data_IF_202259489504
#
_entry.id   IF_202259489504
#
_cell.length_a   1.000
_cell.length_b   1.000
_cell.length_c   1.000
_cell.angle_alpha   90.00
_cell.angle_beta   90.00
_cell.angle_gamma   90.00
#
_symmetry.space_group_name_H-M   'P 1'
#
loop_
_entity.id
_entity.type
_entity.pdbx_description
1 polymer ?
#
# COMPACT_ATOMS: atom_id res chain seq x y z
N UNK A 1 21.69 5.80 -4.91
CA UNK A 1 20.99 5.71 -4.23
C UNK A 1 21.23 4.08 -3.86
N UNK A 2 20.76 3.46 -2.57
CA UNK A 2 20.75 1.91 -2.68
C UNK A 2 19.25 1.81 -2.47
N UNK A 3 18.70 0.67 -3.04
CA UNK A 3 17.66 0.65 -3.33
C UNK A 3 17.81 -1.38 -3.14
N UNK A 4 16.92 -1.92 -2.40
CA UNK A 4 16.54 -3.34 -2.17
C UNK A 4 15.25 -3.74 -1.47
N UNK A 5 13.67 -4.17 -1.66
CA UNK A 5 13.17 -4.84 -1.36
C UNK A 5 12.62 -5.91 -2.26
N UNK A 6 12.94 -7.40 -1.21
CA UNK A 6 12.75 -8.26 -0.73
C UNK A 6 11.62 -9.05 -0.90
N UNK A 7 11.09 -8.29 1.06
CA UNK A 7 10.00 -9.01 1.08
C UNK A 7 9.28 -7.28 2.22
N UNK A 8 8.45 -7.61 2.78
CA UNK A 8 7.43 -6.28 3.57
C UNK A 8 7.78 -6.35 5.19
N UNK A 9 8.92 -6.77 5.88
CA UNK A 9 8.94 -7.74 7.51
C UNK A 9 10.48 -7.21 7.10
N UNK A 10 10.72 -7.25 6.65
CA UNK A 10 13.06 -7.61 7.16
C UNK A 10 13.19 -5.68 7.35
N UNK A 11 14.22 -5.44 7.87
CA UNK A 11 14.60 -4.71 8.58
C UNK A 11 14.42 -3.24 7.61
N UNK A 12 13.52 -2.04 8.26
CA UNK A 12 13.44 -0.79 7.09
C UNK A 12 14.67 -0.16 7.58
N UNK A 13 14.93 0.74 6.44
CA UNK A 13 16.12 1.29 6.33
C UNK A 13 15.72 2.53 5.72
N UNK A 14 15.45 2.33 4.57
CA UNK A 14 14.95 3.99 3.98
C UNK A 14 13.36 3.69 2.86
N UNK A 15 12.83 5.04 3.30
CA UNK A 15 11.34 4.78 2.85
C UNK A 15 11.28 6.38 2.92
N UNK A 16 10.38 6.25 1.51
CA UNK A 16 9.61 7.76 1.20
C UNK A 16 8.61 7.59 1.86
N UNK A 17 8.07 8.63 2.60
CA UNK A 17 6.90 9.30 3.62
C UNK A 17 6.05 10.39 2.67
N UNK A 18 4.46 9.86 1.81
CA UNK A 18 3.63 10.93 1.01
C UNK A 18 3.15 12.21 2.40
N UNK A 19 3.11 13.12 1.81
CA UNK A 19 2.86 14.64 2.76
C UNK A 19 1.35 14.94 2.41
N UNK A 20 0.77 15.85 3.22
CA UNK A 20 -0.39 16.50 3.01
C UNK A 20 -0.39 18.07 2.96
N UNK A 21 1.45 18.79 3.27
CA UNK A 21 1.18 19.96 3.58
C UNK A 21 0.87 20.87 1.90
N UNK A 22 0.86 20.12 0.77
CA UNK A 22 0.40 20.73 -0.55
C UNK A 22 -0.76 20.30 -0.79
N UNK A 23 -1.92 19.60 -0.52
CA UNK A 23 -2.95 19.47 -0.62
C UNK A 23 -3.73 20.43 -1.16
N UNK A 24 -4.66 20.08 -1.99
CA UNK A 24 -5.60 21.02 -2.29
C UNK A 24 -7.35 20.95 -1.68
N UNK A 25 -7.96 21.73 -2.25
CA UNK A 25 -9.04 21.80 -1.83
C UNK A 25 -10.10 20.16 -1.52
N UNK A 26 -10.74 20.07 -0.68
CA UNK A 26 -11.76 18.63 -0.19
C UNK A 26 -12.26 18.69 -1.34
N UNK A 27 -12.28 17.32 -2.00
CA UNK A 27 -13.10 17.10 -3.56
C UNK A 27 -14.54 17.23 -3.53
N UNK A 28 -15.04 17.69 -4.34
CA UNK A 28 -16.60 17.51 -4.84
C UNK A 28 -16.98 16.30 -4.89
N UNK A 29 -18.28 15.24 -4.12
CA UNK A 29 -18.67 14.10 -4.61
C UNK A 29 -18.51 13.57 -5.86
N UNK A 30 -18.81 14.06 -7.29
CA UNK A 30 -18.31 13.55 -8.55
C UNK A 30 -16.60 13.65 -8.94
N UNK A 31 -15.77 13.72 -8.03
CA UNK A 31 -14.62 14.25 -7.96
C UNK A 31 -13.43 12.84 -7.28
N UNK A 32 -14.53 11.92 -6.47
CA UNK A 32 -13.91 11.24 -5.57
C UNK A 32 -13.94 9.78 -6.81
N UNK A 33 -12.51 8.96 -6.20
CA UNK A 33 -12.05 7.65 -7.01
C UNK A 33 -12.10 6.71 -6.31
N UNK A 34 -12.81 6.62 -4.68
CA UNK A 34 -12.56 5.59 -3.93
C UNK A 34 -13.97 5.70 -3.22
N UNK A 35 -14.25 4.85 -2.74
CA UNK A 35 -15.75 4.80 -1.75
C UNK A 35 -15.59 5.34 -0.13
N UNK A 36 -14.37 5.33 0.01
CA UNK A 36 -13.99 5.77 1.06
C UNK A 36 -14.01 7.41 1.72
N UNK A 37 -13.66 8.16 0.69
CA UNK A 37 -13.76 9.24 0.07
C UNK A 37 -15.22 9.72 0.56
N UNK A 38 -15.78 9.29 -0.90
CA UNK A 38 -16.83 9.25 -0.97
C UNK A 38 -18.33 9.25 -0.16
N UNK A 39 -17.90 7.97 1.04
CA UNK A 39 -18.28 7.73 2.30
C UNK A 39 -17.78 9.40 3.08
N UNK A 40 -16.96 10.02 3.40
CA UNK A 40 -16.45 10.66 4.21
C UNK A 40 -17.24 11.84 4.14
N UNK A 41 -17.41 12.24 2.33
CA UNK A 41 -18.31 13.31 2.23
C UNK A 41 -19.07 13.34 2.15
N UNK A 42 -20.35 12.53 2.13
CA UNK A 42 -21.45 12.28 2.80
C UNK A 42 -21.54 12.50 3.93
N UNK A 43 -21.08 12.04 4.86
CA UNK A 43 -21.19 12.27 6.02
C UNK A 43 -20.60 13.41 6.92
N UNK A 44 -20.02 14.66 5.99
CA UNK A 44 -19.63 15.43 6.45
C UNK A 44 -17.90 15.76 7.59
N UNK A 45 -17.66 14.14 7.40
CA UNK A 45 -16.54 13.74 8.00
C UNK A 45 -15.03 13.77 7.41
N UNK A 46 -15.45 14.19 6.47
CA UNK A 46 -13.82 14.13 5.37
C UNK A 46 -12.65 15.01 5.84
N UNK A 47 -11.44 14.69 6.26
CA UNK A 47 -10.47 15.52 7.13
C UNK A 47 -10.00 16.61 6.89
N UNK A 48 -9.92 17.47 7.50
CA UNK A 48 -9.13 18.68 7.18
C UNK A 48 -7.92 18.64 7.32
N UNK A 49 -7.14 19.76 6.35
CA UNK A 49 -5.62 20.08 5.88
C UNK A 49 -4.72 19.83 7.46
N UNK A 50 -5.22 20.66 7.66
CA UNK A 50 -4.39 20.73 9.33
C UNK A 50 -3.99 19.30 10.05
N UNK A 51 -5.49 18.40 10.12
CA UNK A 51 -5.23 17.13 10.82
C UNK A 51 -4.23 16.06 10.18
N UNK A 52 -4.62 16.06 8.84
CA UNK A 52 -3.38 15.33 7.96
C UNK A 52 -2.54 15.49 7.94
N UNK A 53 -1.76 16.42 8.17
CA UNK A 53 -0.62 17.04 8.36
C UNK A 53 0.39 16.69 9.69
N UNK A 54 -0.72 16.50 10.60
CA UNK A 54 -0.81 16.39 11.97
C UNK A 54 -0.27 14.86 12.33
N UNK A 55 -1.14 14.12 11.49
CA UNK A 55 -0.70 12.36 11.44
C UNK A 55 0.53 12.09 11.00
N UNK A 56 0.42 12.76 10.00
CA UNK A 56 1.52 12.65 8.78
C UNK A 56 3.28 12.68 9.25
N UNK A 57 2.64 13.86 10.00
CA UNK A 57 4.24 14.44 10.97
C UNK A 57 4.61 13.07 12.25
N UNK A 58 3.14 12.94 12.96
CA UNK A 58 3.81 11.88 13.90
C UNK A 58 4.04 10.72 13.61
N UNK A 59 3.72 10.76 12.22
CA UNK A 59 4.35 9.51 11.65
C UNK A 59 5.42 9.25 11.24
N UNK A 60 6.25 10.56 10.54
CA UNK A 60 7.37 10.80 9.91
C UNK A 60 8.42 10.82 11.58
N UNK A 61 8.13 11.14 12.76
CA UNK A 61 8.79 11.45 13.70
C UNK A 61 8.93 9.89 14.39
N UNK A 62 7.80 8.71 14.21
CA UNK A 62 7.76 7.21 14.81
C UNK A 62 8.71 6.73 13.95
N UNK A 63 8.82 7.10 13.39
CA UNK A 63 9.69 6.34 11.79
C UNK A 63 11.26 6.73 11.99
N UNK A 64 11.80 8.36 12.29
CA UNK A 64 12.65 8.48 12.45
C UNK A 64 13.40 7.98 13.87
N UNK A 65 12.45 8.10 15.20
CA UNK A 65 12.83 7.32 16.36
C UNK A 65 13.08 5.99 16.45
N UNK A 66 12.92 4.92 15.64
CA UNK A 66 13.19 3.95 15.41
C UNK A 66 14.50 3.83 14.07
N UNK A 67 15.16 5.43 14.10
CA UNK A 67 16.30 4.88 13.36
C UNK A 67 16.07 4.64 11.54
N UNK A 68 15.06 5.13 11.30
CA UNK A 68 14.41 4.69 9.54
C UNK A 68 14.56 5.81 9.31
N UNK A 69 15.57 6.23 7.69
CA UNK A 69 15.86 6.91 6.97
C UNK A 69 14.78 7.92 6.08
N UNK A 70 13.84 8.67 6.43
CA UNK A 70 12.48 8.92 5.79
C UNK A 70 13.10 10.06 5.07
N UNK A 71 12.79 9.82 3.80
CA UNK A 71 12.77 11.24 2.51
C UNK A 71 11.54 11.41 2.19
N UNK A 72 11.48 12.62 2.03
CA UNK A 72 10.23 13.77 1.17
C UNK A 72 10.08 13.46 -0.09
N UNK A 73 8.85 13.72 -0.75
CA UNK A 73 8.38 13.86 -1.84
C UNK A 73 8.49 15.50 -1.91
N UNK A 74 9.16 15.65 -3.29
CA UNK A 74 8.97 17.48 -3.88
C UNK A 74 7.76 17.67 -3.55
N UNK A 75 7.32 19.09 -3.51
CA UNK A 75 6.40 19.86 -3.41
C UNK A 75 5.73 20.06 -4.39
N UNK A 76 4.63 19.59 -4.60
CA UNK A 76 3.42 19.62 -5.44
C UNK A 76 2.30 20.84 -5.28
N UNK A 77 2.16 21.52 -6.01
CA UNK A 77 1.18 22.85 -4.89
C UNK A 77 -0.29 22.16 -5.47
N UNK A 78 -1.38 21.99 -4.69
CA UNK A 78 -2.72 21.52 -4.85
C UNK A 78 -2.52 20.34 -5.24
N UNK A 79 -1.59 19.36 -4.92
CA UNK A 79 -1.92 17.91 -5.47
C UNK A 79 -2.29 17.11 -3.71
N UNK A 80 -2.65 16.19 -4.17
CA UNK A 80 -2.52 14.59 -3.20
C UNK A 80 -1.65 14.08 -3.08
N UNK A 81 -0.49 14.44 -2.44
CA UNK A 81 0.77 13.60 -2.61
C UNK A 81 1.07 12.44 -0.89
N UNK A 82 -0.42 12.41 -0.57
CA UNK A 82 -0.62 11.76 0.80
C UNK A 82 0.11 10.33 0.65
N UNK A 83 -0.31 9.15 -0.31
CA UNK A 83 0.03 8.08 -0.79
C UNK A 83 0.88 7.89 -1.78
N UNK A 84 1.91 7.95 -1.14
CA UNK A 84 3.27 7.75 -1.73
C UNK A 84 3.69 5.85 -2.50
N UNK A 85 2.91 5.34 -1.67
CA UNK A 85 2.60 3.84 -2.08
C UNK A 85 2.50 3.56 -3.58
N UNK A 86 1.71 4.42 -3.94
CA UNK A 86 0.52 4.53 -5.36
C UNK A 86 1.55 4.58 -6.63
N UNK A 87 2.23 5.67 -6.28
CA UNK A 87 3.08 6.49 -7.37
C UNK A 87 4.31 5.49 -7.87
N UNK A 88 4.78 4.85 -7.05
CA UNK A 88 5.74 3.77 -7.43
C UNK A 88 6.07 2.41 -6.41
N UNK A 89 7.24 1.93 -7.13
CA UNK A 89 7.45 0.73 -5.90
C UNK A 89 8.72 0.07 -6.13
N UNK A 90 9.55 -0.45 -5.38
CA UNK A 90 10.86 -1.23 -5.25
C UNK A 90 10.68 -2.81 -5.31
N UNK A 91 11.21 -3.32 -6.33
CA UNK A 91 11.55 -5.17 -6.30
C UNK A 91 12.72 -4.99 -6.66
N UNK A 92 13.45 -5.64 -5.70
CA UNK A 92 15.15 -6.15 -5.74
C UNK A 92 15.53 -4.88 -5.57
N UNK A 93 16.97 -4.57 -6.59
CA UNK A 93 17.29 -3.31 -7.21
C UNK A 93 16.67 -1.99 -7.86
N UNK A 94 14.98 -2.45 -8.15
CA UNK A 94 15.02 -1.83 -9.51
C UNK A 94 13.39 -1.00 -8.76
N UNK A 95 13.45 0.48 -8.96
CA UNK A 95 12.38 1.05 -8.99
C UNK A 95 11.24 1.52 -10.14
N UNK A 96 10.29 0.80 -10.17
CA UNK A 96 9.06 0.77 -11.02
C UNK A 96 8.44 2.45 -10.52
N UNK A 97 8.11 2.76 -11.64
CA UNK A 97 7.34 4.48 -11.75
C UNK A 97 5.82 3.53 -12.18
N UNK A 98 4.64 3.83 -11.70
CA UNK A 98 3.49 3.54 -11.78
C UNK A 98 2.78 4.15 -12.27
N UNK A 99 1.87 3.83 -13.29
CA UNK A 99 1.36 3.92 -14.58
C UNK A 99 -0.09 4.74 -13.25
N UNK A 100 -0.28 5.62 -12.89
CA UNK A 100 -1.56 5.78 -12.23
C UNK A 100 -2.73 6.36 -12.63
N UNK A 101 -3.96 6.72 -12.46
CA UNK A 101 -5.58 7.11 -13.35
C UNK A 101 -4.75 8.79 -13.51
N UNK A 102 -5.33 9.26 -14.64
CA UNK A 102 -4.70 10.47 -15.47
C UNK A 102 -5.02 11.71 -14.29
N UNK A 103 -6.36 11.24 -13.22
CA UNK A 103 -6.02 12.27 -11.99
C UNK A 103 -5.54 12.57 -11.37
N UNK A 104 -4.79 11.51 -10.99
CA UNK A 104 -3.76 11.52 -10.04
C UNK A 104 -2.11 11.75 -10.51
N UNK A 105 -2.36 12.05 -11.92
CA UNK A 105 -0.53 12.22 -12.59
C UNK A 105 -0.01 12.91 -11.89
N UNK A 106 -0.61 13.88 -11.87
CA UNK A 106 1.12 15.05 -11.36
C UNK A 106 1.07 14.32 -9.97
N UNK A 107 0.91 13.39 -9.05
CA UNK A 107 1.63 13.11 -7.89
C UNK A 107 2.72 12.81 -8.25
N UNK A 108 3.16 11.96 -9.44
CA UNK A 108 4.09 11.09 -10.33
C UNK A 108 5.51 12.47 -9.79
N UNK A 109 5.44 13.45 -10.18
CA UNK A 109 6.21 15.04 -10.26
C UNK A 109 6.75 14.97 -8.95
N UNK A 110 6.44 13.91 -8.55
CA UNK A 110 6.81 14.21 -6.26
C UNK A 110 8.53 13.58 -6.19
N UNK A 111 8.75 12.30 -7.09
CA UNK A 111 9.93 12.12 -7.27
C UNK A 111 11.15 12.12 -7.63
N UNK A 112 10.66 13.35 -8.42
CA UNK A 112 11.30 13.85 -9.64
C UNK A 112 13.23 13.91 -8.73
N UNK A 113 13.17 14.12 -7.18
CA UNK A 113 14.36 14.66 -6.70
C UNK A 113 15.06 13.71 -6.37
N UNK A 114 13.76 12.10 -6.27
CA UNK A 114 14.33 10.92 -5.76
C UNK A 114 15.00 10.13 -6.82
N UNK A 115 14.26 10.10 -7.86
CA UNK A 115 14.53 9.51 -9.63
C UNK A 115 16.21 10.19 -9.55
N UNK A 116 16.83 11.12 -9.73
CA UNK A 116 17.81 11.66 -9.47
C UNK A 116 18.73 11.14 -8.77
N UNK A 117 18.75 10.44 -7.41
CA UNK A 117 19.54 9.74 -7.15
C UNK A 117 19.60 8.41 -7.04
N UNK A 118 18.72 7.92 -8.06
CA UNK A 118 18.59 6.36 -8.68
C UNK A 118 19.47 6.47 -9.50
N UNK A 119 20.23 5.37 -9.39
CA UNK A 119 21.15 5.25 -11.24
C UNK A 119 19.71 4.56 -12.30
N UNK A 120 20.21 5.59 -13.73
CA UNK A 120 18.81 5.25 -14.66
C UNK A 120 18.78 4.03 -14.77
N UNK A 121 19.57 2.90 -14.88
CA UNK A 121 19.19 1.65 -14.89
C UNK A 121 18.69 0.55 -14.32
N UNK A 122 18.37 1.21 -13.38
CA UNK A 122 17.52 0.83 -11.91
C UNK A 122 16.26 1.80 -12.23
N UNK A 123 16.04 2.60 -13.36
CA UNK A 123 14.78 3.44 -13.41
C UNK A 123 13.67 2.17 -14.74
N UNK A 124 12.51 1.85 -13.76
CA UNK A 124 11.92 0.75 -14.86
C UNK A 124 10.38 2.18 -14.57
N UNK A 125 10.54 2.48 -16.15
CA UNK A 125 9.45 3.12 -17.32
C UNK A 125 8.13 2.22 -17.05
N UNK A 126 6.85 2.04 -16.90
CA UNK A 126 6.23 1.01 -17.64
C UNK A 126 5.70 1.47 -18.60
N UNK A 127 4.75 0.83 -19.66
CA UNK A 127 4.93 0.88 -21.26
C UNK A 127 3.22 1.72 -21.12
N UNK A 128 2.38 2.35 -21.63
CA UNK A 128 1.30 3.34 -20.95
C UNK A 128 0.28 2.08 -21.05
N UNK A 129 -0.06 0.99 -21.58
CA UNK A 129 -0.69 0.06 -21.34
C UNK A 129 -0.59 -1.08 -20.21
N UNK A 130 0.61 -0.93 -19.79
CA UNK A 130 1.02 -1.19 -18.22
C UNK A 130 0.80 -0.81 -17.25
N UNK A 131 -0.59 -1.18 -16.28
CA UNK A 131 -1.03 -0.59 -15.04
C UNK A 131 -0.89 -1.30 -14.06
N UNK A 132 -0.15 -0.53 -13.23
CA UNK A 132 0.35 -1.02 -11.71
C UNK A 132 0.58 -0.17 -10.76
N UNK A 133 -0.06 -0.12 -9.90
CA UNK A 133 0.23 0.74 -8.75
C UNK A 133 0.64 0.01 -7.42
N UNK A 134 1.66 0.12 -6.64
CA UNK A 134 2.39 -0.12 -5.78
C UNK A 134 1.56 -0.78 -4.67
N UNK A 135 0.55 -0.03 -4.23
CA UNK A 135 -0.14 -0.98 -3.33
C UNK A 135 -0.73 -2.35 -3.70
N UNK A 136 -0.81 -2.88 -4.99
CA UNK A 136 -1.17 -4.16 -5.30
C UNK A 136 0.06 -4.66 -5.24
N UNK A 137 1.13 -4.21 -5.16
CA UNK A 137 2.49 -5.05 -5.12
C UNK A 137 2.83 -5.84 -3.24
N UNK A 138 3.12 -6.96 -3.10
CA UNK A 138 3.29 -7.11 -1.69
C UNK A 138 4.56 -8.39 -2.20
N UNK A 139 5.79 -7.92 -1.84
CA UNK A 139 6.55 -8.93 -1.50
C UNK A 139 7.07 -9.95 -0.35
N UNK A 140 7.01 -11.01 -0.74
CA UNK A 140 7.41 -11.89 0.25
C UNK A 140 8.43 -13.31 -0.42
N UNK A 141 9.46 -12.40 -0.33
CA UNK A 141 11.07 -13.28 -0.76
C UNK A 141 11.30 -13.81 -2.05
N UNK A 142 10.71 -14.91 -2.29
CA UNK A 142 10.54 -15.98 -3.68
C UNK A 142 9.42 -15.05 -4.35
N UNK A 143 8.24 -14.65 -3.88
CA UNK A 143 7.03 -14.70 -4.32
C UNK A 143 6.62 -13.00 -4.36
N UNK A 144 6.44 -12.85 -5.87
CA UNK A 144 5.78 -11.05 -6.08
C UNK A 144 4.07 -11.65 -5.65
N UNK A 145 3.82 -11.31 -5.09
CA UNK A 145 1.89 -10.85 -4.78
C UNK A 145 1.51 -9.78 -5.49
N UNK A 146 0.66 -10.28 -6.32
CA UNK A 146 0.19 -8.72 -7.28
C UNK A 146 -1.52 -9.04 -7.16
N UNK A 147 -2.31 -7.89 -6.82
CA UNK A 147 -3.62 -7.92 -6.56
C UNK A 147 -3.84 -7.30 -8.26
N UNK A 148 -5.08 -7.49 -9.43
CA UNK A 148 -5.37 -6.91 -10.05
C UNK A 148 -6.67 -7.32 -10.83
N UNK A 149 -7.06 -6.69 -11.71
CA UNK A 149 -9.10 -6.28 -11.92
C UNK A 149 -8.84 -6.94 -13.47
N UNK A 150 -9.40 -7.99 -13.68
CA UNK A 150 -9.49 -8.11 -15.11
C UNK A 150 -10.89 -8.41 -15.70
N UNK A 151 -11.69 -7.54 -15.56
CA UNK A 151 -13.31 -7.56 -16.11
C UNK A 151 -13.21 -6.41 -17.05
N UNK A 152 -14.46 -6.76 -18.25
CA UNK A 152 -14.17 -6.19 -19.57
C UNK A 152 -14.54 -4.65 -19.02
N UNK A 153 -15.24 -4.22 -17.85
CA UNK A 153 -15.75 -2.81 -17.57
C UNK A 153 -14.70 -2.41 -16.60
N UNK A 154 -12.78 -2.81 -16.95
CA UNK A 154 -12.29 -2.62 -16.46
C UNK A 154 -11.44 -0.50 -16.28
N UNK A 155 -11.83 -0.35 -17.76
CA UNK A 155 -11.79 1.09 -17.95
C UNK A 155 -13.14 2.10 -17.11
N UNK A 156 -13.61 2.03 -17.18
CA UNK A 156 -15.05 2.43 -15.91
C UNK A 156 -15.15 2.06 -14.62
N UNK A 157 -14.10 1.01 -14.53
CA UNK A 157 -14.16 0.75 -12.66
C UNK A 157 -12.96 1.62 -12.33
N UNK A 158 -13.24 2.74 -11.96
CA UNK A 158 -12.05 3.94 -11.07
C UNK A 158 -11.20 3.06 -9.90
N UNK A 159 -11.79 2.30 -9.35
CA UNK A 159 -11.26 1.46 -8.26
C UNK A 159 -10.23 0.45 -8.30
N UNK A 160 -10.20 -0.08 -10.22
CA UNK A 160 -9.09 -0.85 -10.63
C UNK A 160 -7.77 -0.22 -11.08
N UNK A 161 -6.67 -0.60 -10.42
CA UNK A 161 -5.67 0.09 -10.28
C UNK A 161 -4.29 -0.76 -11.20
N UNK A 162 -4.37 -2.24 -11.67
CA UNK A 162 -3.59 -2.69 -11.93
C UNK A 162 -4.58 -3.53 -12.53
N UNK A 163 -3.74 -4.00 -14.00
CA UNK A 163 -4.64 -4.64 -15.29
C UNK A 163 -3.64 -6.17 -15.28
N UNK A 164 -4.32 -6.72 -16.20
CA UNK A 164 -4.11 -8.00 -16.28
C UNK A 164 -2.48 -7.98 -17.33
N UNK A 165 -2.52 -6.43 -17.97
CA UNK A 165 -0.60 -6.16 -18.60
C UNK A 165 0.29 -5.96 -17.65
N UNK A 166 -0.40 -5.78 -16.98
CA UNK A 166 0.31 -5.35 -15.36
C UNK A 166 1.23 -7.02 -15.00
N UNK A 167 0.02 -7.93 -14.75
CA UNK A 167 0.71 -9.25 -14.53
C UNK A 167 1.62 -9.74 -15.18
N UNK A 168 1.75 -9.49 -16.53
CA UNK A 168 2.15 -10.71 -17.98
C UNK A 168 3.64 -9.20 -17.49
N UNK A 169 3.67 -8.45 -17.48
CA UNK A 169 4.68 -7.47 -17.42
C UNK A 169 5.53 -7.89 -16.26
N UNK A 170 5.11 -8.01 -15.16
CA UNK A 170 5.76 -8.78 -14.20
C UNK A 170 6.31 -9.72 -14.52
N UNK A 171 5.21 -10.93 -14.51
CA UNK A 171 5.62 -12.41 -15.36
C UNK A 171 7.29 -12.42 -16.18
N UNK A 172 7.04 -11.50 -17.40
CA UNK A 172 8.10 -11.37 -18.48
C UNK A 172 9.77 -11.18 -17.45
N UNK A 173 9.42 -9.91 -16.67
CA UNK A 173 10.44 -9.49 -15.67
C UNK A 173 11.11 -10.02 -15.01
N UNK A 174 10.14 -11.05 -14.25
CA UNK A 174 11.10 -11.82 -12.88
C UNK A 174 11.07 -13.30 -13.50
N UNK A 175 10.12 -14.03 -13.99
CA UNK A 175 9.80 -15.44 -14.02
C UNK A 175 8.34 -15.31 -13.56
N UNK A 176 7.73 -16.21 -14.33
CA UNK A 176 6.68 -16.08 -14.17
C UNK A 176 6.23 -17.39 -12.77
N UNK A 177 6.81 -18.28 -12.26
CA UNK A 177 6.69 -18.74 -11.35
C UNK A 177 6.77 -18.03 -9.72
N UNK A 178 7.66 -16.82 -10.05
CA UNK A 178 7.60 -15.83 -8.66
C UNK A 178 6.64 -15.09 -8.88
N UNK A 179 5.60 -14.69 -9.68
CA UNK A 179 4.00 -14.11 -9.74
C UNK A 179 2.94 -14.92 -9.42
N UNK A 180 2.39 -14.41 -8.30
CA UNK A 180 1.27 -14.72 -7.68
C UNK A 180 -0.31 -13.63 -7.74
N UNK A 181 -0.78 -14.10 -9.06
CA UNK A 181 -1.92 -12.86 -9.06
C UNK A 181 -2.94 -13.21 -8.74
N UNK A 182 -4.32 -12.07 -7.71
CA UNK A 182 -5.30 -12.53 -7.27
C UNK A 182 -6.27 -11.67 -7.85
N UNK A 183 -6.78 -11.73 -7.96
CA UNK A 183 -8.38 -10.84 -8.39
C UNK A 183 -9.14 -10.22 -7.34
N UNK A 184 -9.43 -9.39 -7.25
CA UNK A 184 -9.73 -8.23 -6.43
C UNK A 184 -11.07 -7.69 -6.69
N UNK A 185 -12.27 -7.85 -5.32
CA UNK A 185 -13.55 -7.20 -5.70
C UNK A 185 -13.39 -5.65 -5.46
N UNK A 186 -13.70 -5.17 -6.23
CA UNK A 186 -13.85 -3.18 -6.79
C UNK A 186 -15.26 -2.87 -6.16
N UNK A 187 -15.36 -1.60 -5.77
CA UNK A 187 -16.92 -1.39 -5.83
C UNK A 187 -16.33 0.51 -5.60
N UNK A 188 -17.09 1.21 -6.29
CA UNK A 188 -17.27 2.81 -6.52
C UNK A 188 -18.10 3.38 -5.14
N UNK A 189 -18.87 2.56 -4.18
CA UNK A 189 -19.70 2.88 -3.69
C UNK A 189 -19.93 2.44 -2.41
N UNK A 190 -19.03 1.24 -1.64
CA UNK A 190 -19.15 0.49 -0.74
C UNK A 190 -18.12 0.15 -0.75
N UNK A 191 -17.12 0.16 0.68
CA UNK A 191 -15.99 0.22 1.26
C UNK A 191 -15.54 -0.71 1.76
N UNK A 192 -17.05 -1.92 2.24
CA UNK A 192 -16.78 -3.39 2.22
C UNK A 192 -16.95 -3.95 1.25
N UNK A 193 -16.93 -3.70 -0.10
CA UNK A 193 -17.34 -4.28 -0.85
C UNK A 193 -15.84 -4.18 -2.31
N UNK A 194 -14.78 -3.42 -1.07
CA UNK A 194 -13.63 -3.11 -2.16
C UNK A 194 -12.31 -2.83 -1.42
N UNK A 195 -11.73 -3.83 -2.08
CA UNK A 195 -10.36 -4.01 -2.33
C UNK A 195 -9.61 -3.14 -2.67
N UNK A 196 -9.58 -1.72 -2.61
CA UNK A 196 -8.99 -1.05 -3.55
C UNK A 196 -7.45 -1.70 -4.45
N UNK A 197 -6.51 -1.58 -3.32
CA UNK A 197 -5.29 -2.82 -3.72
C UNK A 197 -4.77 -3.89 -2.71
N UNK A 198 -4.28 -4.51 -3.28
CA UNK A 198 -3.97 -5.92 -2.37
C UNK A 198 -3.61 -5.80 -1.12
N UNK A 199 -3.00 -4.38 -0.39
CA UNK A 199 -2.53 -4.32 0.63
C UNK A 199 -3.21 -3.59 1.22
N UNK A 200 -4.82 -3.44 1.20
CA UNK A 200 -5.85 -3.50 1.70
C UNK A 200 -6.95 -4.41 2.18
N UNK A 201 -6.46 -5.62 1.79
CA UNK A 201 -7.62 -6.83 2.36
C UNK A 201 -6.57 -8.38 2.33
N UNK A 202 -4.82 -8.06 2.31
CA UNK A 202 -3.83 -8.76 2.49
C UNK A 202 -2.81 -8.01 2.67
N UNK A 203 -1.71 -8.61 3.94
CA UNK A 203 -0.33 -8.34 4.23
C UNK A 203 0.18 -9.72 5.36
N UNK A 204 1.87 -9.70 4.52
CA UNK A 204 2.39 -10.93 5.50
C UNK A 204 2.83 -9.99 6.41
N UNK A 205 3.53 -10.82 7.65
CA UNK A 205 4.06 -9.70 8.66
C UNK A 205 5.00 -11.11 9.84
N UNK A 206 5.91 -10.34 10.06
CA UNK A 206 7.15 -11.12 11.07
C UNK A 206 7.48 -12.25 9.60
N UNK A 207 7.55 -13.76 10.21
CA UNK A 207 8.51 -14.10 9.80
C UNK A 207 7.58 -15.41 8.85
N UNK A 208 6.31 -15.51 8.92
CA UNK A 208 5.61 -16.84 8.63
C UNK A 208 4.21 -16.15 8.35
N UNK A 209 3.64 -15.08 8.97
CA UNK A 209 2.37 -14.21 9.35
C UNK A 209 1.51 -14.29 8.66
N UNK A 210 0.41 -13.94 8.37
CA UNK A 210 -0.59 -12.78 7.52
C UNK A 210 -1.79 -12.44 8.25
N UNK A 211 -2.21 -11.51 7.71
CA UNK A 211 -3.34 -10.41 8.21
C UNK A 211 -3.97 -10.92 6.62
N UNK A 212 -5.59 -11.02 6.62
CA UNK A 212 -6.03 -11.15 5.31
C UNK A 212 -7.17 -11.56 5.68
N UNK A 213 -8.12 -10.32 4.73
CA UNK A 213 -9.71 -10.46 4.63
C UNK A 213 -10.21 -11.32 2.93
N UNK A 214 -11.01 -12.22 3.43
CA UNK A 214 -11.32 -13.30 2.26
C UNK A 214 -12.18 -12.16 1.29
N UNK A 215 -12.99 -11.50 1.73
CA UNK A 215 -13.92 -10.90 1.21
C UNK A 215 -13.04 -9.62 -0.03
N UNK A 216 -12.29 -9.79 0.06
CA UNK A 216 -11.45 -8.69 -0.61
C UNK A 216 -10.69 -9.62 -1.90
N UNK A 217 -11.32 -10.80 -1.84
CA UNK A 217 -10.31 -11.91 -3.08
C UNK A 217 -11.74 -12.25 -4.31
N UNK A 218 -12.05 -12.02 -5.27
CA UNK A 218 -12.54 -12.23 -5.99
C UNK A 218 -12.54 -13.80 -6.37
N UNK A 219 -12.32 -14.52 -6.03
CA UNK A 219 -12.33 -16.17 -6.14
C UNK A 219 -11.88 -16.23 -4.94
N UNK A 220 -12.17 -17.62 -4.72
CA UNK A 220 -12.23 -18.41 -3.44
C UNK A 220 -10.35 -19.41 -3.57
N UNK A 221 -9.99 -19.62 -4.63
CA UNK A 221 -9.20 -20.65 -4.41
C UNK A 221 -7.74 -19.24 -4.09
N UNK A 222 -7.80 -18.38 -4.61
CA UNK A 222 -7.23 -17.38 -4.37
C UNK A 222 -6.56 -17.00 -3.21
N UNK A 223 -7.85 -17.08 -1.88
CA UNK A 223 -7.54 -16.98 -0.84
C UNK A 223 -7.27 -17.91 -0.07
N UNK A 224 -8.07 -19.33 -0.58
CA UNK A 224 -7.21 -20.62 0.12
C UNK A 224 -5.97 -20.72 -0.23
N UNK A 225 -5.22 -20.54 -1.48
CA UNK A 225 -4.13 -20.42 -1.68
C UNK A 225 -3.09 -19.33 -1.22
N UNK A 226 -3.64 -18.45 -0.12
CA UNK A 226 -2.43 -17.76 0.76
C UNK A 226 -2.93 -19.05 2.37
N UNK A 227 -4.19 -18.92 2.50
CA UNK A 227 -3.99 -19.67 3.75
C UNK A 227 -3.40 -21.61 3.47
N UNK A 228 -3.02 -21.76 2.16
CA UNK A 228 -1.91 -23.24 2.42
C UNK A 228 -0.76 -22.70 2.39
N UNK A 229 -0.51 -21.32 1.99
CA UNK A 229 0.71 -21.35 1.89
C UNK A 229 1.30 -20.93 3.26
N UNK A 230 0.72 -19.91 4.18
CA UNK A 230 0.89 -19.31 5.33
C UNK A 230 0.52 -20.08 6.91
N UNK A 231 -0.01 -21.32 6.57
CA UNK A 231 -1.16 -22.01 7.34
C UNK A 231 -2.24 -20.99 8.51
N UNK A 232 -3.14 -22.22 8.40
CA UNK A 232 -4.69 -21.41 8.75
C UNK A 232 -4.29 -20.85 10.40
N UNK A 233 -3.59 -21.23 11.02
CA UNK A 233 -2.98 -20.91 12.77
C UNK A 233 -2.40 -19.29 12.63
N UNK A 234 -1.73 -19.28 11.49
CA UNK A 234 -0.30 -18.32 11.47
C UNK A 234 -1.31 -16.89 10.87
N UNK A 235 -2.43 -16.80 10.30
CA UNK A 235 -3.33 -16.21 9.87
C UNK A 235 -4.35 -15.45 11.14
N UNK A 236 -4.60 -14.32 10.83
CA UNK A 236 -5.46 -12.96 11.29
C UNK A 236 -6.57 -12.76 9.79
N UNK A 237 -7.65 -13.73 10.10
CA UNK A 237 -8.72 -13.63 9.66
C UNK A 237 -9.78 -11.82 9.71
N UNK A 238 -9.69 -11.26 9.12
CA UNK A 238 -10.64 -10.17 9.03
C UNK A 238 -12.07 -9.83 8.37
N UNK A 239 -12.99 -9.55 8.43
CA UNK A 239 -14.12 -9.19 8.48
C UNK A 239 -13.93 -8.27 7.10
N UNK A 240 -15.20 -7.94 6.37
CA UNK A 240 -15.26 -7.08 5.42
C UNK A 240 -15.23 -5.79 6.22
N UNK A 241 -15.96 -5.63 7.45
CA UNK A 241 -16.05 -4.08 8.00
C UNK A 241 -14.77 -3.72 8.73
N UNK A 242 -14.16 -4.89 8.66
CA UNK A 242 -12.32 -4.55 9.25
C UNK A 242 -11.90 -3.87 8.40
N UNK A 243 -11.53 -4.66 7.47
CA UNK A 243 -10.77 -4.57 5.95
C UNK A 243 -11.04 -3.08 5.43
N UNK A 244 -12.94 -2.65 5.27
CA UNK A 244 -12.83 -1.03 5.16
C UNK A 244 -12.55 -0.05 6.08
N UNK A 245 -12.08 -0.35 7.47
CA UNK A 245 -11.47 0.29 8.36
C UNK A 245 -9.53 -0.13 8.22
N UNK A 246 -9.33 -0.03 6.70
CA UNK A 246 -7.79 -0.39 6.69
C UNK A 246 -7.06 -1.07 7.64
N UNK A 247 -7.62 -2.04 8.19
CA UNK A 247 -6.82 -3.14 9.37
C UNK A 247 -5.78 -3.96 8.63
N UNK A 248 -5.61 -4.08 7.50
CA UNK A 248 -4.19 -4.93 6.91
C UNK A 248 -3.36 -4.02 6.90
N UNK A 249 -3.67 -2.49 6.58
CA UNK A 249 -2.63 -1.52 6.28
C UNK A 249 -1.54 -0.79 6.95
N UNK A 250 -1.29 -1.61 7.92
CA UNK A 250 -0.25 -1.69 9.06
C UNK A 250 0.96 -1.91 8.09
N UNK A 251 1.95 -1.21 8.80
CA UNK A 251 3.34 -1.18 8.24
C UNK A 251 4.65 -1.88 9.40
N UNK A 252 5.29 -3.08 9.05
CA UNK A 252 6.33 -3.55 9.33
C UNK A 252 7.36 -3.01 9.03
N UNK A 253 8.09 -2.54 10.10
CA UNK A 253 9.83 -1.98 10.43
C UNK A 253 11.13 -3.11 10.62
N UNK A 254 10.75 -4.21 10.95
CA UNK A 254 11.14 -5.46 11.18
C UNK A 254 10.27 -6.85 11.37
N UNK A 255 11.21 -7.47 11.47
CA UNK A 255 10.18 -9.06 11.78
C UNK A 255 9.50 -8.87 13.30
N UNK A 256 9.65 -8.05 14.35
CA UNK A 256 9.32 -8.18 15.69
C UNK A 256 8.84 -6.55 16.04
N UNK A 257 8.38 -6.04 14.26
CA UNK A 257 8.09 -4.60 15.03
C UNK A 257 7.14 -4.09 14.41
N UNK A 258 5.61 -3.86 14.07
CA UNK A 258 4.87 -2.91 13.05
C UNK A 258 4.08 -1.93 14.17
N UNK A 259 4.16 -0.73 12.89
CA UNK A 259 3.47 0.01 13.44
C UNK A 259 2.06 0.29 12.74
N UNK A 260 1.12 0.78 13.64
CA UNK A 260 -0.20 0.18 13.78
C UNK A 260 -1.17 1.38 14.13
N UNK A 261 -2.68 1.26 14.05
CA UNK A 261 -3.46 2.44 14.48
C UNK A 261 -3.83 1.88 15.83
N UNK A 262 -3.91 2.87 16.64
CA UNK A 262 -4.57 2.68 18.04
C UNK A 262 -5.86 1.71 18.14
N UNK A 263 -6.91 2.33 16.91
CA UNK A 263 -8.50 1.71 17.33
C UNK A 263 -8.16 -0.14 16.82
N UNK A 264 -7.07 -0.22 16.18
CA UNK A 264 -6.73 -1.62 15.62
C UNK A 264 -6.95 -2.89 16.93
N UNK A 265 -7.58 -2.49 18.08
CA UNK A 265 -7.46 -3.51 19.11
C UNK A 265 -7.15 -5.14 19.16
N UNK A 266 -8.22 -5.78 18.32
CA UNK A 266 -8.10 -7.02 17.75
C UNK A 266 -6.54 -7.23 16.98
N UNK A 267 -6.12 -6.95 16.05
CA UNK A 267 -5.12 -6.62 15.04
C UNK A 267 -4.15 -6.54 16.05
N UNK A 268 -3.58 -5.40 17.06
CA UNK A 268 -2.66 -5.04 17.75
C UNK A 268 -2.32 -6.42 19.43
N UNK A 269 -3.59 -7.03 19.76
CA UNK A 269 -3.66 -8.20 19.99
C UNK A 269 -3.50 -9.37 19.75
N UNK A 270 -3.09 -9.67 18.66
CA UNK A 270 -3.19 -10.35 18.25
C UNK A 270 -1.39 -10.56 17.88
N UNK A 271 -1.10 -9.45 17.12
CA UNK A 271 0.70 -9.22 16.51
C UNK A 271 0.83 -9.44 18.21
N UNK A 272 0.85 -8.74 19.05
CA UNK A 272 1.98 -8.75 20.36
C UNK A 272 1.42 -10.46 20.79
N UNK A 273 0.35 -11.01 20.91
CA UNK A 273 0.30 -12.50 21.39
C UNK A 273 1.31 -13.71 20.50
N UNK A 274 1.73 -12.80 19.18
CA UNK A 274 2.81 -13.24 18.45
C UNK A 274 4.20 -13.27 18.37
N UNK A 275 4.12 -12.17 19.64
CA UNK A 275 5.68 -11.51 20.20
C UNK A 275 5.90 -10.49 18.82
N UNK A 276 5.24 -9.92 18.22
CA UNK A 276 5.11 -8.96 17.01
C UNK A 276 5.10 -7.55 17.77
N UNK A 277 6.04 -6.58 18.54
CA UNK A 277 5.58 -5.31 19.08
C UNK A 277 5.48 -4.29 18.09
N UNK A 278 4.17 -3.83 18.40
CA UNK A 278 3.07 -3.21 18.79
C UNK A 278 3.65 -1.60 18.37
N UNK A 279 3.52 -0.69 17.73
CA UNK A 279 3.41 0.83 18.20
C UNK A 279 2.57 1.62 17.31
N UNK A 280 1.71 1.48 18.06
CA UNK A 280 0.41 2.25 17.78
C UNK A 280 0.28 3.71 18.07
N UNK A 281 0.06 4.17 16.61
CA UNK A 281 -0.08 5.78 16.48
C UNK A 281 -1.73 5.86 15.63
N UNK A 282 -2.26 7.33 15.54
CA UNK A 282 -3.36 7.42 15.06
C UNK A 282 -3.36 8.10 14.11
N UNK A 283 -4.08 7.29 12.81
CA UNK A 283 -3.93 8.10 11.62
C UNK A 283 -5.43 7.67 11.11
N UNK A 284 -6.38 8.20 12.19
CA UNK A 284 -7.59 7.76 11.24
C UNK A 284 -8.15 9.37 10.68
N UNK A 285 -8.18 9.72 10.04
CA UNK A 285 -8.19 11.19 9.32
C UNK A 285 -7.54 10.69 7.67
N UNK A 286 -6.53 10.15 7.82
CA UNK A 286 -6.01 9.74 6.48
C UNK A 286 -6.17 8.62 6.21
N UNK A 287 -7.14 7.36 6.87
CA UNK A 287 -7.95 6.48 6.98
C UNK A 287 -9.09 6.47 6.12
N UNK A 288 -9.40 8.12 6.42
CA UNK A 288 -10.77 8.10 6.06
C UNK A 288 -10.65 8.59 4.43
N UNK A 289 -9.63 8.88 3.12
CA UNK A 289 -9.01 8.36 1.78
C UNK A 289 -8.77 8.26 1.86
N UNK A 290 -9.03 6.58 2.14
CA UNK A 290 -8.76 5.10 1.86
C UNK A 290 -7.46 4.07 1.94
N UNK A 291 -6.96 4.91 2.59
CA UNK A 291 -5.35 4.16 2.72
C UNK A 291 -5.40 4.56 3.78
N UNK A 292 -3.90 4.10 4.71
CA UNK A 292 -3.03 4.18 5.85
C UNK A 292 -1.57 4.22 6.09
N UNK A 293 -1.13 3.00 6.62
CA UNK A 293 0.49 3.46 7.05
C UNK A 293 1.48 3.21 6.01
N UNK A 294 0.89 1.65 5.39
CA UNK A 294 1.34 1.33 4.19
C UNK A 294 1.41 1.93 2.81
N UNK A 295 0.15 2.58 2.48
CA UNK A 295 -0.46 3.17 1.49
C UNK A 295 0.41 4.48 1.63
N UNK A 296 0.70 5.13 2.83
CA UNK A 296 1.71 6.51 2.80
C UNK A 296 2.99 6.23 2.89
N UNK A 297 3.43 5.17 2.30
CA UNK A 297 4.98 4.65 2.43
C UNK A 297 5.22 4.37 1.33
N UNK A 298 6.31 4.57 0.76
CA UNK A 298 7.26 3.96 -0.14
C UNK A 298 8.51 3.34 0.25
N UNK A 299 8.98 2.00 0.68
CA UNK A 299 10.49 1.42 1.18
C UNK A 299 11.20 1.21 0.00
N UNK A 300 12.21 1.98 0.09
CA UNK A 300 13.39 1.71 -0.86
C UNK A 300 14.76 0.83 -0.52
N UNK A 301 14.77 0.75 0.89
CA UNK A 301 15.69 -0.25 1.39
C UNK A 301 15.52 -0.91 2.54
N UNK A 302 15.43 -2.37 2.60
CA UNK A 302 15.28 -3.16 3.72
C UNK A 302 16.50 -3.83 3.90
N UNK A 303 17.28 -4.21 4.81
CA UNK A 303 18.61 -4.68 4.97
C UNK A 303 17.58 -6.03 5.90
N UNK A 304 18.20 -6.96 4.49
CA UNK A 304 18.06 -8.75 4.93
C UNK A 304 19.25 -9.35 5.53
N UNK A 305 19.10 -10.51 6.41
CA UNK A 305 20.09 -10.90 6.98
C UNK A 305 21.03 -11.60 6.31
N UNK A 306 20.65 -11.68 5.08
CA UNK A 306 21.68 -12.18 3.87
C UNK A 306 22.54 -10.80 2.95
N UNK A 307 22.31 -9.58 3.60
CA UNK A 307 22.60 -8.65 3.24
C UNK A 307 23.71 -7.17 3.94
#
# INVERSE_FOLDING_TARGET
>A
MRLNIQDETSMLKTVILGRADTIGNKPKLNQTYDPSSLLNLKKGTYPLKSDLVKELNTYKITLKKNRIKVLDLDKILNCNQIYARDIGFVIQGFFFISNIIPQRGREINGLNSILSEIDNSKIIKLPEEVHIEGGDVILDNDNIFLGYYNKPDYKKQKTARTNINGVKYLENFFGKEKIKSFELNKSMVNPKKNALHLDCCFQPVGKKLAVICKDGFKKLNDYEWLIDYYGIENILNLSSSEMSLMMCNFFSISPEKVITDVRFKKLNYWLNSKNIKTIEINLSQTSKQGGLFRCTTLPLFRKNDIN
#
